data_IF_359984989646
#
_entry.id   IF_359984989646
#
_cell.length_a   1.000
_cell.length_b   1.000
_cell.length_c   1.000
_cell.angle_alpha   90.00
_cell.angle_beta   90.00
_cell.angle_gamma   90.00
#
_symmetry.space_group_name_H-M   'P 1'
#
loop_
_entity.id
_entity.type
_entity.pdbx_description
1 polymer ?
#
# COMPACT_ATOMS: atom_id res chain seq x y z
N UNK A 1 -4.24 -8.22 -26.45
CA UNK A 1 -3.92 -8.41 -26.56
C UNK A 1 -4.14 -8.64 -25.96
N UNK A 2 -3.00 -8.56 -25.55
CA UNK A 2 -3.41 -8.60 -25.28
C UNK A 2 -3.10 -9.03 -24.88
N UNK A 3 -2.92 -9.28 -24.78
CA UNK A 3 -2.56 -8.77 -24.16
C UNK A 3 -2.53 -9.60 -23.66
N UNK A 4 -1.76 -9.62 -23.68
CA UNK A 4 -1.67 -9.16 -23.47
C UNK A 4 -1.83 -9.37 -23.15
N UNK A 5 -1.97 -9.31 -22.90
CA UNK A 5 -1.77 -9.15 -22.63
C UNK A 5 -2.11 -9.13 -22.68
N UNK A 6 -2.45 -9.61 -22.52
CA UNK A 6 -2.78 -9.63 -22.04
C UNK A 6 -2.52 -10.25 -21.31
N UNK A 7 -2.40 -10.50 -21.65
CA UNK A 7 -2.44 -11.59 -21.51
C UNK A 7 -1.94 -11.83 -20.39
N UNK A 8 -2.10 -11.95 -20.43
CA UNK A 8 -1.35 -12.13 -19.78
C UNK A 8 -1.87 -12.24 -19.34
N UNK A 9 -1.41 -12.34 -18.64
CA UNK A 9 -1.64 -12.06 -18.15
C UNK A 9 -2.21 -12.21 -17.14
N UNK A 10 -2.60 -13.04 -17.52
CA UNK A 10 -2.69 -13.03 -17.04
C UNK A 10 -3.07 -13.52 -17.35
N UNK A 11 -2.89 -14.36 -17.08
CA UNK A 11 -2.71 -14.70 -17.38
C UNK A 11 -2.49 -15.25 -16.18
N UNK A 12 -1.78 -15.12 -16.13
CA UNK A 12 -1.23 -15.03 -15.30
C UNK A 12 -1.09 -14.72 -14.41
N UNK A 13 -0.67 -15.18 -14.14
CA UNK A 13 -1.03 -14.59 -13.13
C UNK A 13 -1.26 -13.24 -13.07
N UNK A 14 -2.78 -13.38 -13.26
CA UNK A 14 -3.10 -12.15 -13.28
C UNK A 14 -2.83 -10.93 -12.38
N UNK A 15 -2.29 -9.89 -12.61
CA UNK A 15 -2.53 -9.07 -11.95
C UNK A 15 -3.42 -9.05 -11.10
N UNK A 16 -3.05 -9.28 -9.55
CA UNK A 16 -4.24 -9.03 -8.60
C UNK A 16 -4.49 -8.15 -7.61
N UNK A 17 -3.47 -6.68 -7.82
CA UNK A 17 -3.57 -5.51 -7.48
C UNK A 17 -4.52 -4.45 -8.41
N UNK A 18 -4.90 -3.39 -7.53
CA UNK A 18 -5.65 -2.40 -8.52
C UNK A 18 -4.49 -1.59 -9.25
N UNK A 19 -4.82 -1.60 -10.39
CA UNK A 19 -3.72 -0.88 -11.15
C UNK A 19 -4.22 0.14 -10.93
N UNK A 20 -5.39 0.88 -10.64
CA UNK A 20 -5.21 2.32 -10.68
C UNK A 20 -5.09 2.79 -9.37
N UNK A 21 -5.04 2.27 -8.07
CA UNK A 21 -4.47 2.36 -7.07
C UNK A 21 -3.23 2.53 -7.08
N UNK A 22 -2.30 1.96 -7.44
CA UNK A 22 -0.81 1.48 -7.68
C UNK A 22 -0.66 3.23 -8.48
N UNK A 23 -1.51 3.38 -9.73
CA UNK A 23 -0.60 4.51 -10.14
C UNK A 23 -0.80 5.62 -9.27
N UNK A 24 -2.62 5.97 -8.83
CA UNK A 24 -2.27 7.02 -7.66
C UNK A 24 -0.68 7.02 -6.44
N UNK A 25 -0.70 5.67 -6.04
CA UNK A 25 0.29 5.66 -5.48
C UNK A 25 1.56 6.48 -5.65
N UNK A 26 1.89 5.79 -7.14
CA UNK A 26 3.07 6.46 -7.92
C UNK A 26 3.10 7.66 -8.16
N UNK A 27 2.05 8.54 -7.93
CA UNK A 27 1.81 10.45 -7.97
C UNK A 27 1.96 10.58 -6.86
N UNK A 28 1.79 10.13 -6.13
CA UNK A 28 1.55 10.45 -4.55
C UNK A 28 3.33 10.47 -3.92
N UNK A 29 3.71 9.49 -4.59
CA UNK A 29 5.42 9.23 -3.89
C UNK A 29 6.30 9.73 -5.02
N UNK A 30 5.73 10.18 -5.79
CA UNK A 30 6.80 10.73 -6.90
C UNK A 30 7.84 12.00 -6.82
N UNK A 31 7.46 12.75 -5.83
CA UNK A 31 8.36 13.81 -4.82
C UNK A 31 9.60 12.85 -4.35
N UNK A 32 9.06 11.46 -3.28
CA UNK A 32 9.90 10.93 -2.68
C UNK A 32 11.23 10.25 -3.44
N UNK A 33 12.34 10.18 -2.52
CA UNK A 33 13.50 9.35 -3.21
C UNK A 33 13.85 8.31 -2.86
N UNK A 34 14.69 7.31 -3.53
CA UNK A 34 14.89 5.78 -3.06
C UNK A 34 13.80 4.95 -2.81
N UNK A 35 12.58 5.34 -3.63
CA UNK A 35 11.44 4.39 -4.36
C UNK A 35 11.76 3.14 -4.84
N UNK A 36 11.19 2.18 -4.57
CA UNK A 36 11.31 0.99 -5.49
C UNK A 36 10.07 0.55 -5.53
N UNK A 37 9.72 -0.25 -6.53
CA UNK A 37 8.10 -1.05 -6.46
C UNK A 37 8.66 -2.64 -6.55
N UNK A 38 8.26 -3.64 -5.56
CA UNK A 38 8.07 -5.03 -5.58
C UNK A 38 6.45 -5.78 -5.14
N UNK A 39 6.60 -6.81 -6.01
CA UNK A 39 5.61 -7.56 -5.90
C UNK A 39 5.81 -7.91 -4.25
N UNK A 40 4.75 -7.94 -3.65
CA UNK A 40 4.20 -8.48 -2.55
C UNK A 40 3.25 -8.95 -2.12
N UNK A 41 2.84 -9.71 -0.95
CA UNK A 41 1.76 -10.14 -0.80
C UNK A 41 0.29 -10.03 -1.39
N UNK A 42 0.52 -10.44 -2.61
CA UNK A 42 -0.34 -10.46 -3.67
C UNK A 42 -0.42 -8.94 -4.03
N UNK A 43 0.01 -8.02 -3.92
CA UNK A 43 -0.12 -7.15 -4.46
C UNK A 43 1.27 -6.03 -4.77
N UNK A 44 1.01 -5.20 -4.92
CA UNK A 44 2.78 -4.04 -5.40
C UNK A 44 2.82 -3.41 -4.40
N UNK A 45 3.99 -3.48 -3.68
CA UNK A 45 4.46 -2.60 -2.61
C UNK A 45 5.50 -1.34 -3.42
N UNK A 46 5.44 -0.73 -2.63
CA UNK A 46 6.22 0.63 -2.78
C UNK A 46 7.28 0.75 -1.64
N UNK A 47 8.56 0.70 -1.80
CA UNK A 47 9.48 0.27 -0.90
C UNK A 47 10.44 2.00 -1.00
N UNK A 48 10.55 2.40 0.40
CA UNK A 48 11.23 3.84 0.70
C UNK A 48 12.70 3.06 1.50
N UNK A 49 13.72 3.36 1.24
CA UNK A 49 15.55 2.87 1.78
C UNK A 49 15.26 1.68 2.00
N UNK A 50 14.56 0.58 1.07
CA UNK A 50 14.31 -0.82 1.44
C UNK A 50 13.29 -1.40 2.30
N UNK A 51 12.57 -0.36 3.02
CA UNK A 51 11.62 -0.15 3.77
C UNK A 51 9.90 -0.43 2.88
N UNK A 52 9.38 -1.21 3.17
CA UNK A 52 8.00 -1.17 2.85
C UNK A 52 6.90 -0.13 3.04
N UNK A 53 6.67 0.69 3.05
CA UNK A 53 5.90 2.10 3.11
C UNK A 53 4.34 1.95 2.91
N UNK A 54 3.78 1.38 1.53
CA UNK A 54 2.58 1.40 1.62
C UNK A 54 2.45 0.12 0.44
N UNK A 55 1.40 -0.35 -0.24
CA UNK A 55 0.72 -1.38 -0.92
C UNK A 55 -0.34 -1.20 -1.79
N UNK A 56 -0.81 -1.35 -2.64
CA UNK A 56 -1.70 -1.76 -3.74
C UNK A 56 -1.95 -3.19 -3.06
N UNK A 57 -2.80 -3.21 -2.39
CA UNK A 57 -3.58 -4.65 -2.10
C UNK A 57 -3.97 -5.41 -2.85
N UNK A 58 -3.94 -7.06 -2.80
CA UNK A 58 -4.41 -7.83 -3.79
C UNK A 58 -6.14 -7.89 -3.78
N UNK A 59 -6.85 -6.90 -3.23
CA UNK A 59 -8.42 -6.89 -2.64
C UNK A 59 -8.47 -5.07 -3.35
N UNK A 60 -7.49 -4.63 -3.77
CA UNK A 60 -7.77 -3.31 -3.86
C UNK A 60 -7.95 -2.42 -2.95
N UNK A 61 -7.45 -3.08 -2.09
CA UNK A 61 -7.09 -1.80 -0.53
C UNK A 61 -5.88 -1.46 -0.56
N UNK A 62 -5.61 -0.78 0.57
CA UNK A 62 -4.28 0.32 0.95
C UNK A 62 -3.77 -0.61 1.55
N UNK A 63 -2.21 -1.13 1.77
CA UNK A 63 -2.13 -1.93 3.13
C UNK A 63 -0.75 -1.13 3.14
N UNK A 64 -0.52 -0.77 4.56
CA UNK A 64 0.47 0.53 5.04
C UNK A 64 1.09 0.19 6.21
N UNK A 65 2.70 0.43 6.05
CA UNK A 65 3.55 0.55 7.47
C UNK A 65 3.31 1.64 8.79
N UNK A 66 2.91 1.56 9.75
CA UNK A 66 2.52 2.85 10.60
C UNK A 66 3.25 2.55 12.27
N UNK A 67 3.57 3.41 12.70
CA UNK A 67 3.91 3.18 13.62
C UNK A 67 3.05 2.47 15.03
N UNK A 68 3.87 1.60 15.37
CA UNK A 68 2.70 0.82 16.36
C UNK A 68 2.17 1.48 17.46
N UNK A 69 2.46 2.65 18.16
CA UNK A 69 1.89 3.37 18.53
C UNK A 69 1.00 4.27 18.84
N UNK A 70 0.58 4.55 17.31
CA UNK A 70 -0.57 5.45 16.14
C UNK A 70 -1.70 4.30 16.19
N UNK A 71 -1.31 2.67 16.06
CA UNK A 71 -2.61 2.16 15.37
C UNK A 71 -3.71 2.20 15.86
N UNK A 72 -3.97 1.94 16.79
CA UNK A 72 -5.39 2.19 17.99
C UNK A 72 -5.95 3.86 17.41
N UNK A 73 -5.27 4.70 17.40
CA UNK A 73 -5.57 6.10 17.31
C UNK A 73 -6.56 6.08 15.38
N UNK A 74 -5.53 5.54 14.93
CA UNK A 74 -5.72 5.29 13.24
C UNK A 74 -6.65 4.70 12.82
N UNK A 75 -6.85 3.43 13.48
CA UNK A 75 -8.29 2.45 13.02
C UNK A 75 -9.27 3.01 14.06
N UNK A 76 -9.50 4.25 14.53
CA UNK A 76 -10.83 4.72 14.71
C UNK A 76 -11.10 5.06 13.58
N UNK A 77 -10.75 5.66 12.18
CA UNK A 77 -10.90 5.81 10.73
C UNK A 77 -11.82 4.72 10.36
N UNK A 78 -13.05 4.44 10.02
CA UNK A 78 -14.21 3.54 9.95
C UNK A 78 -13.24 2.05 8.64
N UNK A 79 -12.71 3.29 7.92
CA UNK A 79 -11.96 2.45 6.22
C UNK A 79 -10.84 1.93 6.96
N UNK A 80 -10.18 2.28 8.23
CA UNK A 80 -8.83 1.64 8.37
C UNK A 80 -8.78 0.52 9.63
N UNK A 81 -8.40 -0.59 9.32
CA UNK A 81 -8.42 -1.41 10.07
C UNK A 81 -6.84 -2.29 10.36
N UNK A 82 -6.56 -2.92 11.63
CA UNK A 82 -5.40 -3.48 11.36
C UNK A 82 -5.27 -4.79 10.34
N UNK A 83 -4.10 -4.87 9.53
CA UNK A 83 -3.53 -5.99 8.89
C UNK A 83 -3.70 -7.27 9.68
N UNK A 84 -4.45 -8.18 8.85
CA UNK A 84 -4.22 -9.59 9.38
C UNK A 84 -3.75 -10.65 8.65
N UNK A 85 -2.49 -11.54 8.72
CA UNK A 85 -2.21 -12.21 7.77
C UNK A 85 -2.03 -13.81 8.90
N UNK A 86 -2.83 -14.74 8.62
CA UNK A 86 -2.76 -15.69 8.60
C UNK A 86 -3.01 -16.10 9.80
N UNK A 87 -4.43 -15.10 9.97
CA UNK A 87 -5.34 -15.22 11.21
C UNK A 87 -4.57 -14.30 12.40
N UNK A 88 -3.65 -13.55 11.80
CA UNK A 88 -2.52 -12.54 13.69
C UNK A 88 -2.82 -11.54 12.58
N UNK A 89 -3.29 -10.42 13.66
CA UNK A 89 -3.20 -8.73 13.43
C UNK A 89 -1.76 -9.14 13.77
N UNK A 90 -1.00 -7.63 12.48
CA UNK A 90 0.64 -7.78 12.26
C UNK A 90 0.21 -5.69 13.05
N UNK A 91 0.67 -5.84 13.97
CA UNK A 91 1.03 -4.69 14.95
C UNK A 91 1.78 -3.79 13.74
N UNK A 92 1.10 -2.28 13.74
CA UNK A 92 1.73 -1.80 12.38
C UNK A 92 1.75 -1.59 11.22
N UNK A 93 0.72 -2.52 11.35
CA UNK A 93 0.36 -2.82 9.81
C UNK A 93 -1.38 -2.78 9.63
N UNK A 94 -1.44 -1.84 8.80
CA UNK A 94 -3.02 -1.13 8.26
C UNK A 94 -3.79 -1.26 7.17
N UNK A 95 -4.59 -2.02 7.22
CA UNK A 95 -5.41 -1.77 5.84
C UNK A 95 -6.29 -0.74 5.79
N UNK A 96 -6.28 0.05 5.09
CA UNK A 96 -7.33 1.05 4.40
C UNK A 96 -8.38 0.77 3.48
N UNK A 97 -9.72 0.65 3.28
CA UNK A 97 -10.25 0.65 2.32
C UNK A 97 -10.56 1.70 1.13
N UNK A 98 -10.24 1.72 0.00
CA UNK A 98 -10.00 2.72 -0.61
C UNK A 98 -10.80 2.60 -1.58
N UNK A 99 -11.41 3.77 -2.53
CA UNK A 99 -11.91 3.34 -3.64
C UNK A 99 -12.40 5.04 -4.35
N UNK A 100 -12.75 4.65 -5.46
CA UNK A 100 -12.32 6.26 -6.86
C UNK A 100 -13.15 7.20 -5.79
N UNK A 101 -13.94 6.87 -5.04
CA UNK A 101 -14.46 8.11 -4.13
C UNK A 101 -13.74 9.15 -2.75
N UNK A 102 -12.42 8.15 -2.65
CA UNK A 102 -11.60 8.33 -1.82
C UNK A 102 -10.67 9.83 -2.38
N UNK A 103 -10.80 10.71 -2.10
CA UNK A 103 -10.12 12.37 -2.47
C UNK A 103 -8.55 12.10 -2.36
N UNK A 104 -7.60 12.31 -3.58
CA UNK A 104 -6.55 12.32 -3.13
C UNK A 104 -5.69 13.08 -1.94
N UNK A 105 -6.42 14.12 -1.37
CA UNK A 105 -5.92 14.40 -0.07
C UNK A 105 -6.52 13.46 1.34
N UNK A 106 -7.28 12.55 0.94
CA UNK A 106 -7.26 11.76 1.79
C UNK A 106 -6.52 10.32 1.71
N UNK A 107 -6.32 10.16 0.34
CA UNK A 107 -5.48 9.09 0.03
C UNK A 107 -3.79 9.57 0.53
N UNK A 108 -3.50 10.91 0.45
CA UNK A 108 -1.95 11.01 0.69
C UNK A 108 -1.83 11.39 2.15
N UNK A 109 -3.00 11.64 2.87
CA UNK A 109 -2.81 11.52 4.15
C UNK A 109 -2.44 9.77 4.98
N UNK A 110 -3.17 9.01 4.22
CA UNK A 110 -2.11 7.79 4.79
C UNK A 110 -1.17 7.34 4.08
N UNK A 111 -0.93 7.29 2.88
CA UNK A 111 0.45 7.32 2.10
C UNK A 111 1.31 7.98 3.21
N UNK A 112 1.74 9.60 3.76
CA UNK A 112 2.18 10.01 4.56
C UNK A 112 2.39 9.56 5.42
N UNK A 113 1.58 8.79 6.74
CA UNK A 113 1.52 8.30 7.75
C UNK A 113 2.46 6.87 7.78
N UNK A 114 2.85 6.32 6.11
CA UNK A 114 3.76 4.76 6.06
C UNK A 114 5.16 5.54 6.06
N UNK A 115 4.69 6.74 5.08
CA UNK A 115 6.25 6.81 4.61
C UNK A 115 7.26 7.63 6.16
N UNK A 116 6.30 8.56 6.65
CA UNK A 116 6.84 9.11 8.16
C UNK A 116 7.56 8.19 8.98
N UNK A 117 7.00 6.96 8.80
CA UNK A 117 7.23 5.86 9.41
C UNK A 117 8.67 5.38 8.71
N UNK A 118 8.50 5.20 7.83
CA UNK A 118 9.58 4.47 7.19
C UNK A 118 10.84 5.19 7.05
N UNK A 119 10.85 6.43 7.08
CA UNK A 119 11.89 7.56 7.01
C UNK A 119 12.13 7.49 8.38
N UNK A 120 11.58 7.32 9.35
CA UNK A 120 12.28 7.46 11.22
C UNK A 120 12.76 5.99 11.37
N UNK A 121 13.15 4.77 10.02
CA UNK A 121 13.72 3.61 10.78
C UNK A 121 15.11 4.07 9.98
N UNK A 122 15.99 3.47 10.07
CA UNK A 122 17.59 3.28 9.43
C UNK A 122 17.29 2.58 8.23
N UNK A 123 18.16 3.08 6.76
CA UNK A 123 17.66 2.78 5.65
C UNK A 123 18.30 0.90 5.93
N UNK A 124 17.83 0.10 4.95
CA UNK A 124 17.99 -1.28 4.98
C UNK A 124 19.09 -1.46 3.73
#
# INVERSE_FOLDING_TARGET
MTPADLAVFDILGPMAYDVELADRLRELLADEHEVTEKQMFGGLAFLIAGHMAVCAGSRGDLLLRVDPAQTDALIEDPRASRYVMRGREMNGWLGVETDASMSDDELGRWVDHGVAFVRSLPPK
#
